data_IF_922542793521
#
_entry.id   IF_922542793521
#
_cell.length_a   1.000
_cell.length_b   1.000
_cell.length_c   1.000
_cell.angle_alpha   90.00
_cell.angle_beta   90.00
_cell.angle_gamma   90.00
#
_symmetry.space_group_name_H-M   'P 1'
#
loop_
_entity.id
_entity.type
_entity.pdbx_description
1 polymer ?
#
# COMPACT_ATOMS: atom_id res chain seq x y z
N UNK A 1 -22.95 -28.08 -6.61
CA UNK A 1 -23.94 -26.30 -6.58
C UNK A 1 -23.13 -26.29 -5.21
N UNK A 2 -22.22 -24.81 -5.94
CA UNK A 2 -21.38 -23.73 -4.99
C UNK A 2 -21.73 -22.36 -5.27
N UNK A 3 -22.51 -22.12 -4.83
CA UNK A 3 -23.36 -20.43 -4.97
C UNK A 3 -21.95 -19.85 -4.04
N UNK A 4 -21.63 -19.08 -5.04
CA UNK A 4 -20.46 -17.74 -5.05
C UNK A 4 -21.70 -16.88 -4.00
N UNK A 5 -20.93 -16.62 -2.83
CA UNK A 5 -21.78 -15.29 -1.95
C UNK A 5 -21.29 -13.89 -3.18
N UNK A 6 -22.06 -13.53 -3.80
CA UNK A 6 -22.28 -12.29 -4.37
C UNK A 6 -22.05 -11.07 -3.13
N UNK A 7 -21.02 -10.98 -2.90
CA UNK A 7 -20.47 -9.69 -1.95
C UNK A 7 -21.17 -8.70 -2.34
N UNK A 8 -22.54 -8.16 -2.09
CA UNK A 8 -23.30 -7.26 -2.25
C UNK A 8 -22.65 -6.03 -2.41
N UNK A 9 -21.73 -5.44 -3.57
CA UNK A 9 -21.23 -4.29 -3.98
C UNK A 9 -22.18 -3.39 -3.53
N UNK A 10 -21.75 -2.70 -2.73
CA UNK A 10 -22.84 -1.05 -2.25
C UNK A 10 -22.91 -0.43 -3.15
N UNK A 11 -24.20 -0.49 -4.08
CA UNK A 11 -24.84 0.00 -4.62
C UNK A 11 -23.83 1.54 -4.67
N UNK A 12 -23.80 2.04 -6.59
CA UNK A 12 -22.25 3.08 -6.83
C UNK A 12 -22.37 4.40 -5.97
N UNK A 13 -23.63 4.68 -5.79
CA UNK A 13 -24.10 5.99 -5.23
C UNK A 13 -23.72 5.94 -3.60
N UNK A 14 -24.00 4.71 -2.73
CA UNK A 14 -23.38 4.15 -1.24
C UNK A 14 -21.92 4.01 -1.67
N UNK A 15 -21.80 3.61 -2.44
CA UNK A 15 -19.65 4.23 -2.91
C UNK A 15 -19.28 4.78 -2.63
N UNK A 16 -19.95 5.99 -3.50
CA UNK A 16 -19.20 7.59 -3.46
C UNK A 16 -19.80 8.08 -2.37
N UNK A 17 -20.82 7.81 -1.51
CA UNK A 17 -20.96 8.25 0.10
C UNK A 17 -20.08 7.64 1.00
N UNK A 18 -19.78 6.93 0.87
CA UNK A 18 -18.43 6.38 1.78
C UNK A 18 -17.52 6.27 1.52
N UNK A 19 -17.01 7.15 0.52
CA UNK A 19 -15.65 7.77 -0.01
C UNK A 19 -15.60 9.03 0.41
N UNK A 20 -16.86 9.70 0.18
CA UNK A 20 -16.89 11.03 0.63
C UNK A 20 -16.89 11.01 1.95
N UNK A 21 -17.61 10.32 2.98
CA UNK A 21 -17.10 10.13 4.24
C UNK A 21 -15.62 9.93 4.88
N UNK A 22 -15.05 8.92 4.10
CA UNK A 22 -13.79 9.09 4.24
C UNK A 22 -13.11 10.17 3.93
N UNK A 23 -12.81 10.54 2.81
CA UNK A 23 -12.15 11.90 2.58
C UNK A 23 -12.60 13.22 4.04
N UNK A 24 -13.53 13.13 4.18
CA UNK A 24 -14.26 14.51 5.12
C UNK A 24 -13.53 13.78 6.39
N UNK A 25 -13.67 12.79 6.80
CA UNK A 25 -12.80 12.10 7.87
C UNK A 25 -11.17 12.55 7.93
N UNK A 26 -10.57 12.07 7.02
CA UNK A 26 -9.00 12.43 6.94
C UNK A 26 -8.55 13.94 6.39
N UNK A 27 -9.72 14.57 5.97
CA UNK A 27 -9.12 15.66 5.32
C UNK A 27 -10.47 16.79 5.52
N UNK A 28 -10.64 17.42 6.56
CA UNK A 28 -12.28 18.26 6.88
C UNK A 28 -12.35 19.50 5.65
N UNK A 29 -11.32 19.56 5.35
CA UNK A 29 -11.56 20.66 4.18
C UNK A 29 -11.62 20.08 2.68
N UNK A 30 -11.72 18.83 2.93
CA UNK A 30 -11.60 17.77 1.20
C UNK A 30 -12.41 18.40 0.33
N UNK A 31 -14.11 17.95 1.04
CA UNK A 31 -15.43 18.53 0.54
C UNK A 31 -15.40 19.85 -0.18
N UNK A 32 -15.31 21.05 0.56
CA UNK A 32 -14.53 22.51 0.36
C UNK A 32 -13.72 22.49 -1.03
N UNK A 33 -12.56 21.63 -1.39
CA UNK A 33 -11.67 22.14 -2.23
C UNK A 33 -12.59 21.61 -3.66
N UNK A 34 -12.71 20.14 -3.65
CA UNK A 34 -13.56 19.52 -4.79
C UNK A 34 -14.50 20.30 -5.48
N UNK A 35 -15.74 20.91 -4.69
CA UNK A 35 -16.74 22.17 -5.17
C UNK A 35 -16.27 22.86 -5.78
N UNK A 36 -15.41 23.90 -4.91
CA UNK A 36 -14.51 24.71 -5.54
C UNK A 36 -13.51 24.56 -6.79
N UNK A 37 -13.15 23.48 -6.77
CA UNK A 37 -12.34 23.20 -8.35
C UNK A 37 -13.81 22.93 -9.34
N UNK A 38 -14.29 22.33 -8.98
CA UNK A 38 -15.81 21.90 -9.95
C UNK A 38 -16.73 23.52 -10.17
N UNK A 39 -16.86 24.23 -9.37
CA UNK A 39 -17.48 25.66 -9.53
C UNK A 39 -16.35 26.87 -10.48
N UNK A 40 -14.94 26.71 -9.57
CA UNK A 40 -13.89 27.11 -10.42
C UNK A 40 -13.97 27.38 -11.88
N UNK A 41 -13.72 25.78 -12.30
CA UNK A 41 -13.32 25.26 -13.66
C UNK A 41 -15.34 26.06 -14.60
N UNK A 42 -16.17 25.99 -13.82
CA UNK A 42 -17.30 26.58 -14.29
C UNK A 42 -17.49 27.54 -14.87
N UNK A 43 -17.15 28.63 -13.72
CA UNK A 43 -16.65 29.96 -14.06
C UNK A 43 -15.82 30.30 -14.71
N UNK A 44 -14.63 29.57 -15.15
CA UNK A 44 -13.41 30.22 -15.87
C UNK A 44 -14.36 29.59 -17.51
N UNK A 45 -14.69 28.91 -17.71
CA UNK A 45 -15.13 28.10 -19.30
C UNK A 45 -16.11 28.77 -19.35
N UNK A 46 -17.36 29.27 -18.63
CA UNK A 46 -18.40 30.45 -19.16
C UNK A 46 -17.61 31.87 -19.56
N UNK A 47 -16.54 32.39 -18.28
CA UNK A 47 -16.26 33.30 -18.54
C UNK A 47 -15.42 33.56 -20.44
N UNK A 48 -15.18 32.42 -20.54
CA UNK A 48 -14.43 32.52 -21.79
C UNK A 48 -15.77 32.06 -22.72
N UNK A 49 -16.87 31.83 -22.73
CA UNK A 49 -17.78 31.97 -23.53
C UNK A 49 -18.35 33.18 -23.64
N UNK A 50 -18.58 33.86 -22.70
CA UNK A 50 -18.74 35.52 -22.65
C UNK A 50 -17.80 36.19 -23.49
N UNK A 51 -16.92 35.82 -23.53
CA UNK A 51 -15.73 36.90 -24.33
C UNK A 51 -15.30 36.16 -26.11
N UNK A 52 -16.07 35.10 -25.87
CA UNK A 52 -15.93 34.54 -27.56
C UNK A 52 -17.43 34.67 -28.28
N UNK A 53 -18.34 35.16 -27.59
CA UNK A 53 -19.62 34.98 -28.16
C UNK A 53 -20.69 34.04 -28.29
N UNK A 54 -19.53 32.52 -27.51
CA UNK A 54 -20.15 31.32 -27.65
C UNK A 54 -21.10 30.86 -26.44
N UNK A 55 -22.18 31.76 -25.67
CA UNK A 55 -22.24 31.35 -24.15
C UNK A 55 -22.99 30.09 -24.06
N UNK A 56 -23.59 29.81 -24.66
CA UNK A 56 -24.60 28.65 -24.22
C UNK A 56 -23.81 27.50 -25.04
N UNK A 57 -22.86 27.31 -25.86
CA UNK A 57 -21.75 26.09 -25.94
C UNK A 57 -21.18 25.84 -25.01
N UNK A 58 -20.62 27.31 -24.55
CA UNK A 58 -19.59 27.14 -23.43
C UNK A 58 -20.05 26.61 -22.15
N UNK A 59 -21.42 26.96 -21.72
CA UNK A 59 -22.51 26.58 -20.85
C UNK A 59 -22.30 24.87 -20.68
N UNK A 60 -22.79 24.50 -22.09
CA UNK A 60 -22.62 23.32 -21.79
C UNK A 60 -20.81 22.53 -21.95
N UNK A 61 -20.28 22.85 -22.65
CA UNK A 61 -19.32 22.64 -22.45
C UNK A 61 -18.80 22.16 -20.79
N UNK A 62 -18.82 23.75 -20.30
CA UNK A 62 -18.24 24.02 -18.87
C UNK A 62 -19.01 22.91 -17.97
N UNK A 63 -19.91 22.48 -18.10
CA UNK A 63 -20.61 21.52 -17.00
C UNK A 63 -20.22 20.21 -17.18
N UNK A 64 -19.72 19.44 -18.31
CA UNK A 64 -19.12 18.75 -18.74
C UNK A 64 -17.77 18.48 -18.10
N UNK A 65 -16.76 19.91 -18.53
CA UNK A 65 -15.41 19.57 -17.80
C UNK A 65 -15.88 20.05 -16.11
N UNK A 66 -16.21 20.93 -15.71
CA UNK A 66 -16.32 20.73 -14.12
C UNK A 66 -16.90 19.64 -13.77
N UNK A 67 -17.44 18.63 -14.23
CA UNK A 67 -18.27 17.37 -13.67
C UNK A 67 -16.77 16.45 -13.73
N UNK A 68 -16.20 16.82 -14.56
CA UNK A 68 -14.92 15.85 -15.35
C UNK A 68 -13.57 16.19 -13.93
N UNK A 69 -13.48 17.56 -13.88
CA UNK A 69 -12.69 18.03 -12.93
C UNK A 69 -12.78 17.91 -11.91
N UNK A 70 -14.04 18.01 -11.43
CA UNK A 70 -14.60 17.73 -9.47
C UNK A 70 -14.30 16.25 -9.48
N UNK A 71 -14.72 15.07 -10.22
CA UNK A 71 -14.44 13.87 -10.15
C UNK A 71 -12.76 13.67 -10.30
N UNK A 72 -11.97 14.29 -11.04
CA UNK A 72 -10.63 14.10 -11.13
C UNK A 72 -9.91 14.51 -9.21
N UNK A 73 -10.61 15.49 -9.01
CA UNK A 73 -9.73 16.34 -7.84
C UNK A 73 -10.33 15.59 -6.42
N UNK A 74 -11.47 15.10 -6.43
CA UNK A 74 -12.28 14.11 -5.25
C UNK A 74 -11.64 12.34 -5.66
N UNK A 75 -10.84 12.00 -6.70
CA UNK A 75 -10.05 10.97 -6.61
C UNK A 75 -8.59 11.11 -5.90
N UNK A 76 -8.45 12.22 -6.59
CA UNK A 76 -6.85 12.36 -6.03
C UNK A 76 -6.92 12.64 -4.62
N UNK A 77 -8.25 13.46 -4.15
CA UNK A 77 -8.35 13.40 -2.50
C UNK A 77 -8.68 12.32 -1.81
N UNK A 78 -9.37 11.12 -2.32
CA UNK A 78 -9.51 9.98 -1.82
C UNK A 78 -8.60 9.15 -1.59
N UNK A 79 -7.70 8.90 -2.89
CA UNK A 79 -6.17 8.42 -2.69
C UNK A 79 -5.39 8.89 -1.37
N UNK A 80 -5.31 10.37 -1.62
CA UNK A 80 -4.85 10.95 -0.29
C UNK A 80 -4.91 10.69 1.13
N UNK A 81 -6.52 10.57 1.02
CA UNK A 81 -6.94 10.48 2.18
C UNK A 81 -6.98 8.92 2.96
N UNK A 82 -6.96 7.87 1.95
CA UNK A 82 -6.75 6.32 2.04
C UNK A 82 -5.35 6.33 2.59
N UNK A 83 -4.89 7.09 1.94
CA UNK A 83 -3.12 6.78 2.49
C UNK A 83 -3.01 7.33 4.04
N UNK A 84 -3.86 8.65 4.83
CA UNK A 84 -3.25 9.09 5.85
C UNK A 84 -4.09 8.09 6.82
N UNK A 85 -5.27 7.16 6.60
CA UNK A 85 -5.43 6.85 7.41
C UNK A 85 -4.54 5.18 7.46
N UNK A 86 -4.02 4.78 6.44
CA UNK A 86 -3.04 3.88 6.73
C UNK A 86 -2.01 3.86 7.41
N UNK A 87 -1.32 5.96 7.82
CA UNK A 87 -0.28 6.40 8.32
C UNK A 87 -0.51 5.68 9.89
N UNK A 88 0.51 5.28 10.38
CA UNK A 88 0.91 4.35 11.53
C UNK A 88 0.04 3.27 11.98
N UNK A 89 -0.67 2.98 11.11
CA UNK A 89 -0.96 1.45 11.06
C UNK A 89 0.53 0.22 10.81
N UNK A 90 -0.27 -0.66 11.75
CA UNK A 90 0.34 -2.06 10.98
C UNK A 90 0.04 -2.65 9.85
N UNK A 91 1.62 -2.65 9.10
CA UNK A 91 0.96 -3.29 7.58
C UNK A 91 0.78 -2.50 6.41
N UNK A 92 0.38 -1.14 6.71
CA UNK A 92 0.36 -0.38 5.85
C UNK A 92 1.53 -0.21 4.76
N UNK A 93 2.62 -0.36 5.01
CA UNK A 93 3.40 -0.54 3.93
C UNK A 93 3.01 -1.15 2.99
N UNK A 94 2.32 -3.37 2.64
CA UNK A 94 1.81 -4.19 2.37
C UNK A 94 0.52 -3.62 1.73
N UNK A 95 -0.04 -2.93 2.29
CA UNK A 95 -1.31 -2.61 2.09
C UNK A 95 -1.37 -1.73 0.94
N UNK A 96 -0.26 -0.58 0.82
CA UNK A 96 -0.19 0.17 -0.13
C UNK A 96 0.56 -0.99 -1.45
N UNK A 97 0.91 -1.18 -0.98
CA UNK A 97 2.18 -2.22 -2.50
C UNK A 97 1.35 -2.90 -3.05
N UNK A 98 -0.24 -3.95 -2.05
CA UNK A 98 -0.44 -4.67 -3.01
C UNK A 98 -1.70 -4.16 -3.86
N UNK A 99 -1.74 -2.72 -3.88
CA UNK A 99 -2.72 -1.96 -4.23
C UNK A 99 -1.71 -1.56 -5.87
N UNK A 100 -0.51 -1.42 -6.10
CA UNK A 100 0.09 -1.47 -6.92
C UNK A 100 -0.14 -2.24 -8.33
N UNK A 101 -0.52 -1.67 -9.07
CA UNK A 101 -0.93 -2.25 -10.88
C UNK A 101 0.75 -2.67 -11.33
N UNK A 102 0.32 -3.67 -11.70
CA UNK A 102 1.22 -4.14 -12.80
C UNK A 102 1.85 -6.03 -11.88
N UNK A 103 3.00 -6.46 -12.84
CA UNK A 103 3.29 -7.68 -12.49
C UNK A 103 4.13 -7.68 -10.87
N UNK A 104 3.56 -7.34 -10.18
CA UNK A 104 4.10 -7.13 -8.96
C UNK A 104 3.59 -8.27 -7.95
N UNK A 105 4.58 -9.06 -7.31
CA UNK A 105 4.25 -9.69 -6.29
C UNK A 105 4.72 -9.51 -4.63
N UNK A 106 3.50 -9.71 -3.54
CA UNK A 106 3.86 -8.86 -3.02
C UNK A 106 3.31 -10.22 -1.58
N UNK A 107 4.61 -10.28 -1.11
CA UNK A 107 4.42 -11.32 0.14
C UNK A 107 4.77 -10.65 1.01
N UNK A 108 3.51 -10.18 2.40
CA UNK A 108 3.57 -9.51 3.19
C UNK A 108 4.03 -10.02 4.75
N UNK A 109 4.63 -9.28 5.45
CA UNK A 109 4.98 -10.22 6.46
C UNK A 109 6.26 -11.18 6.57
N UNK A 110 6.69 -10.98 5.78
CA UNK A 110 8.01 -12.12 5.67
C UNK A 110 9.33 -12.31 6.99
N UNK A 111 9.09 -11.41 7.53
CA UNK A 111 9.56 -11.34 9.21
C UNK A 111 9.17 -10.05 10.03
N UNK A 112 9.09 -10.81 11.22
CA UNK A 112 8.54 -9.89 12.24
C UNK A 112 8.81 -9.92 13.36
N UNK A 113 8.94 -8.71 14.33
CA UNK A 113 9.90 -8.67 15.58
C UNK A 113 8.73 -8.35 16.67
N UNK A 114 8.90 -8.58 17.64
CA UNK A 114 8.49 -8.62 18.88
C UNK A 114 7.92 -7.00 19.36
N UNK A 115 8.53 -5.99 18.66
CA UNK A 115 8.45 -4.65 18.60
C UNK A 115 7.56 -4.45 17.47
N UNK A 116 6.60 -5.24 16.79
CA UNK A 116 5.33 -4.78 15.37
C UNK A 116 6.20 -4.41 14.82
N UNK A 117 7.87 -4.41 14.73
CA UNK A 117 8.40 -4.11 13.14
C UNK A 117 8.12 -5.40 12.27
N UNK A 118 7.52 -4.97 10.76
CA UNK A 118 7.72 -5.40 9.77
C UNK A 118 8.79 -5.84 8.74
N UNK A 119 8.61 -6.47 7.90
CA UNK A 119 9.80 -6.64 6.70
C UNK A 119 8.48 -7.34 5.82
N UNK A 120 8.15 -6.90 4.73
CA UNK A 120 7.57 -7.15 3.19
C UNK A 120 8.38 -7.18 2.39
N UNK A 121 8.49 -8.81 1.31
CA UNK A 121 9.04 -8.85 0.16
C UNK A 121 7.88 -8.93 -1.30
N UNK A 122 8.94 -8.12 -1.83
CA UNK A 122 8.54 -7.44 -3.26
C UNK A 122 8.85 -7.91 -4.17
N UNK A 123 8.42 -8.42 -5.23
CA UNK A 123 8.79 -9.22 -6.63
C UNK A 123 8.66 -8.30 -8.17
N UNK A 124 9.39 -7.61 -8.58
CA UNK A 124 8.81 -7.13 -9.83
C UNK A 124 9.86 -6.73 -11.11
N UNK A 125 9.82 -6.03 -11.98
CA UNK A 125 11.01 -5.96 -12.79
C UNK A 125 12.15 -5.47 -12.31
N UNK A 126 12.45 -4.50 -11.38
CA UNK A 126 13.87 -4.40 -11.02
C UNK A 126 14.28 -5.47 -10.28
N UNK A 127 13.75 -6.46 -9.58
CA UNK A 127 14.54 -7.77 -9.24
C UNK A 127 13.76 -7.82 -7.91
N UNK A 128 14.30 -7.97 -7.05
CA UNK A 128 13.86 -8.15 -5.25
C UNK A 128 13.91 -6.82 -4.56
N UNK A 129 12.80 -6.67 -4.05
CA UNK A 129 12.84 -5.16 -2.93
C UNK A 129 11.96 -5.80 -1.56
N UNK A 130 13.03 -5.37 -0.57
CA UNK A 130 12.48 -5.68 0.99
C UNK A 130 12.66 -4.63 1.39
N UNK A 131 10.80 -4.18 1.99
CA UNK A 131 10.46 -2.70 2.20
C UNK A 131 10.18 -3.57 4.00
N UNK A 132 10.67 -2.62 4.69
CA UNK A 132 10.58 -2.63 6.25
C UNK A 132 9.44 -1.13 6.73
N UNK A 133 9.17 -1.75 7.66
CA UNK A 133 8.25 -1.01 8.50
C UNK A 133 8.31 -0.63 10.05
N UNK A 134 8.81 0.56 10.39
CA UNK A 134 8.88 0.48 11.62
C UNK A 134 10.55 1.80 11.96
N UNK A 135 10.72 1.68 13.43
CA UNK A 135 11.84 2.90 13.26
C UNK A 135 12.97 2.61 12.73
N UNK A 136 13.95 3.16 12.54
CA UNK A 136 15.22 2.96 11.53
C UNK A 136 16.44 2.27 11.75
N UNK A 137 16.36 2.71 13.16
CA UNK A 137 17.56 2.09 14.24
C UNK A 137 17.15 0.33 14.67
N UNK A 138 15.94 -0.25 14.31
CA UNK A 138 15.48 -1.31 14.63
C UNK A 138 15.67 -2.05 12.94
N UNK A 139 15.11 -1.50 12.11
CA UNK A 139 14.49 -2.26 11.02
C UNK A 139 15.79 -2.33 10.26
N UNK A 140 16.85 -1.75 10.12
CA UNK A 140 17.74 -1.48 9.89
C UNK A 140 18.99 -3.34 9.79
N UNK A 141 18.69 -3.93 10.71
CA UNK A 141 19.23 -4.69 11.53
C UNK A 141 18.12 -5.58 10.93
N UNK A 142 17.36 -6.20 10.82
CA UNK A 142 16.25 -7.05 10.65
C UNK A 142 16.66 -7.09 8.83
N UNK A 143 16.78 -5.83 8.17
CA UNK A 143 16.48 -5.46 6.69
C UNK A 143 18.27 -6.62 6.76
N UNK A 144 18.65 -6.60 6.84
CA UNK A 144 20.02 -6.63 6.69
C UNK A 144 19.98 -8.46 7.26
N UNK A 145 19.83 -8.42 8.05
CA UNK A 145 19.50 -10.05 8.50
C UNK A 145 18.74 -10.65 6.99
N UNK A 146 17.43 -10.33 6.70
CA UNK A 146 16.89 -10.82 5.51
C UNK A 146 17.20 -10.87 4.04
N UNK A 147 17.78 -9.45 3.95
CA UNK A 147 18.70 -9.48 2.70
C UNK A 147 19.93 -10.56 2.54
N UNK A 148 20.52 -11.25 3.70
CA UNK A 148 21.59 -12.24 3.51
C UNK A 148 20.77 -13.14 3.19
N UNK A 149 19.77 -13.83 4.16
CA UNK A 149 18.85 -14.66 3.81
C UNK A 149 17.94 -15.22 2.41
N UNK A 150 17.53 -13.89 1.52
CA UNK A 150 17.03 -13.94 0.21
C UNK A 150 18.30 -13.58 -0.28
N UNK A 151 19.43 -13.34 -0.46
CA UNK A 151 20.77 -13.64 -0.99
C UNK A 151 21.33 -14.50 -1.56
N UNK A 152 20.85 -15.86 -0.51
CA UNK A 152 21.04 -16.73 -0.99
C UNK A 152 20.33 -17.91 -1.97
N UNK A 153 19.08 -16.96 -1.94
CA UNK A 153 18.05 -18.19 -2.51
C UNK A 153 18.00 -17.01 -4.39
N UNK A 154 17.92 -15.97 -4.36
CA UNK A 154 17.95 -14.70 -5.42
C UNK A 154 19.60 -14.83 -5.86
N UNK A 155 19.72 -15.71 -6.14
CA UNK A 155 21.30 -15.45 -6.74
C UNK A 155 21.76 -14.83 -8.25
N UNK A 156 22.48 -13.48 -8.28
CA UNK A 156 22.61 -12.92 -9.38
C UNK A 156 21.30 -11.56 -9.61
N UNK A 157 20.65 -11.85 -8.83
CA UNK A 157 19.51 -10.93 -8.81
C UNK A 157 19.51 -9.63 -8.11
N UNK A 158 19.14 -8.15 -8.38
CA UNK A 158 19.26 -7.29 -7.26
C UNK A 158 18.16 -7.13 -6.33
N UNK A 159 18.69 -6.66 -5.25
CA UNK A 159 18.17 -6.76 -3.97
C UNK A 159 17.93 -5.18 -3.21
N UNK A 160 17.06 -4.46 -3.63
CA UNK A 160 16.80 -3.13 -3.29
C UNK A 160 16.41 -3.56 -1.69
N UNK A 161 16.99 -2.85 -0.54
CA UNK A 161 16.25 -2.71 0.57
C UNK A 161 15.72 -1.24 0.91
N UNK A 162 14.20 -0.93 1.50
CA UNK A 162 13.79 0.18 1.88
C UNK A 162 12.99 0.48 2.98
N UNK A 163 13.34 1.52 3.75
CA UNK A 163 12.71 1.93 5.06
C UNK A 163 11.73 2.29 5.03
N UNK A 164 10.54 1.86 5.19
CA UNK A 164 9.35 3.00 4.95
C UNK A 164 8.77 3.78 6.05
N UNK A 165 8.96 4.95 6.58
CA UNK A 165 8.02 5.74 7.43
C UNK A 165 8.57 6.96 8.04
N UNK A 166 8.52 8.15 8.57
CA UNK A 166 9.00 9.19 8.59
C UNK A 166 10.52 9.83 9.09
N UNK A 167 10.95 8.81 9.08
CA UNK A 167 12.57 9.08 10.16
C UNK A 167 13.19 9.76 8.94
N UNK A 168 14.42 10.01 9.22
CA UNK A 168 15.76 10.32 8.50
C UNK A 168 16.18 9.07 7.43
N UNK A 169 16.66 9.07 6.34
CA UNK A 169 16.47 8.15 5.13
C UNK A 169 15.23 7.30 5.20
N UNK A 170 14.24 7.39 6.15
CA UNK A 170 12.86 6.58 5.45
C UNK A 170 12.17 7.16 4.15
N UNK A 171 11.89 6.31 3.70
CA UNK A 171 10.83 6.53 2.48
C UNK A 171 9.20 6.85 3.01
N UNK A 172 8.75 7.82 2.72
CA UNK A 172 7.40 7.76 3.89
C UNK A 172 6.21 7.47 3.02
N UNK A 173 5.18 6.55 3.78
CA UNK A 173 4.47 5.41 3.25
C UNK A 173 3.42 6.49 1.72
N UNK A 174 3.16 7.23 1.54
CA UNK A 174 2.32 8.29 0.49
C UNK A 174 3.79 8.04 -0.97
N UNK A 175 4.54 8.32 -0.49
CA UNK A 175 6.18 8.06 -1.77
C UNK A 175 6.88 7.02 -2.24
N UNK A 176 6.23 5.68 -1.30
CA UNK A 176 6.43 4.40 -1.16
C UNK A 176 6.29 3.66 -2.98
N UNK A 177 5.04 3.87 -3.31
CA UNK A 177 5.13 3.33 -4.37
C UNK A 177 5.56 3.92 -5.84
N UNK A 178 5.78 5.00 -6.12
CA UNK A 178 6.42 6.28 -6.43
C UNK A 178 7.94 5.38 -6.57
N UNK A 179 8.57 5.53 -5.07
CA UNK A 179 10.04 5.17 -5.12
C UNK A 179 10.20 3.83 -5.92
N UNK A 180 9.51 2.78 -5.24
CA UNK A 180 9.73 1.51 -6.13
C UNK A 180 9.49 1.57 -7.40
N UNK A 181 8.67 2.36 -8.49
CA UNK A 181 8.29 2.64 -9.40
C UNK A 181 9.38 3.15 -10.38
N UNK A 182 10.29 3.97 -9.78
CA UNK A 182 11.51 4.73 -10.08
C UNK A 182 13.19 3.66 -10.29
N UNK A 183 12.53 2.78 -9.77
CA UNK A 183 14.21 1.47 -9.73
C UNK A 183 14.17 1.08 -11.42
N UNK A 184 15.39 0.73 -11.52
CA UNK A 184 15.92 0.34 -12.99
C UNK A 184 15.12 -1.09 -13.17
N UNK A 185 15.18 -1.54 -14.73
CA UNK A 185 13.92 -2.50 -15.11
C UNK A 185 15.26 -3.68 -14.96
N UNK A 186 15.53 -4.14 -14.24
CA UNK A 186 16.73 -5.23 -14.52
C UNK A 186 16.27 -6.54 -15.37
N UNK A 187 15.35 -6.85 -15.13
CA UNK A 187 14.37 -8.39 -15.20
C UNK A 187 13.90 -8.24 -16.58
N UNK A 188 13.96 -10.07 -17.06
CA UNK A 188 12.75 -9.67 -18.39
C UNK A 188 11.29 -10.36 -17.38
N UNK A 189 10.12 -10.52 -18.04
CA UNK A 189 8.97 -11.13 -17.62
C UNK A 189 9.05 -12.75 -16.81
N UNK A 190 9.80 -13.41 -17.81
CA UNK A 190 9.84 -14.75 -17.89
C UNK A 190 11.23 -14.95 -16.07
N UNK A 191 12.18 -14.28 -16.18
CA UNK A 191 13.22 -14.06 -15.17
C UNK A 191 12.53 -13.71 -13.78
N UNK A 192 11.25 -12.78 -14.06
CA UNK A 192 10.69 -12.26 -13.00
C UNK A 192 9.56 -13.41 -12.16
N UNK A 193 9.18 -14.08 -13.26
CA UNK A 193 8.24 -15.34 -12.40
C UNK A 193 9.01 -16.62 -11.92
N UNK A 194 10.68 -16.98 -12.20
CA UNK A 194 11.14 -17.59 -11.86
C UNK A 194 11.95 -17.02 -10.25
N UNK A 195 12.29 -15.77 -10.23
CA UNK A 195 12.34 -15.47 -9.02
C UNK A 195 11.33 -15.28 -8.04
N UNK A 196 9.94 -15.13 -8.77
CA UNK A 196 9.15 -15.46 -7.41
C UNK A 196 8.65 -17.07 -7.15
N UNK A 197 8.48 -17.68 -8.22
CA UNK A 197 8.59 -19.17 -7.70
C UNK A 197 10.05 -19.87 -6.82
N UNK A 198 11.43 -19.41 -6.98
CA UNK A 198 12.61 -19.60 -6.15
C UNK A 198 11.62 -19.11 -4.47
N UNK A 199 11.41 -17.58 -4.60
CA UNK A 199 11.10 -17.10 -3.17
C UNK A 199 10.22 -17.17 -2.26
N UNK A 200 8.74 -18.22 -3.26
CA UNK A 200 7.87 -18.72 -2.70
C UNK A 200 7.75 -19.85 -1.98
N UNK A 201 9.22 -20.69 -2.05
CA UNK A 201 9.87 -21.45 -1.05
C UNK A 201 10.48 -21.13 0.37
N UNK A 202 10.26 -19.87 0.25
CA UNK A 202 10.86 -19.12 1.21
C UNK A 202 10.66 -19.34 2.55
N UNK A 203 10.75 -19.54 4.02
CA UNK A 203 10.31 -20.13 4.90
C UNK A 203 9.99 -18.64 5.42
N UNK A 204 8.94 -18.19 5.76
CA UNK A 204 8.54 -16.92 6.51
C UNK A 204 8.89 -16.90 8.20
N UNK A 205 9.94 -15.85 8.47
CA UNK A 205 9.80 -15.80 9.99
C UNK A 205 8.79 -15.16 10.61
N UNK A 206 7.82 -15.94 10.58
CA UNK A 206 6.44 -15.52 12.03
C UNK A 206 6.97 -15.79 13.40
N UNK A 207 6.34 -14.83 13.83
CA UNK A 207 6.77 -15.07 15.49
C UNK A 207 5.71 -16.09 15.88
N UNK A 208 5.46 -17.84 16.21
CA UNK A 208 4.82 -18.57 16.83
C UNK A 208 3.86 -18.34 17.54
N UNK A 209 2.49 -18.16 17.34
CA UNK A 209 1.67 -17.69 18.55
C UNK A 209 1.49 -18.05 19.29
N UNK A 210 2.18 -18.23 20.83
CA UNK A 210 2.07 -19.14 21.84
C UNK A 210 0.90 -19.27 22.52
N UNK A 211 0.12 -20.35 22.04
CA UNK A 211 -1.13 -20.80 22.49
C UNK A 211 -0.87 -20.77 24.00
N UNK A 212 -1.82 -20.55 24.94
CA UNK A 212 -2.28 -20.91 26.14
C UNK A 212 -1.34 -22.23 26.62
N UNK A 213 0.09 -21.48 27.42
CA UNK A 213 1.00 -22.53 27.82
C UNK A 213 0.30 -23.42 28.98
N UNK A 214 0.68 -24.97 28.56
CA UNK A 214 -0.51 -25.95 29.58
C UNK A 214 0.40 -25.44 30.83
N UNK A 215 -0.71 -24.75 32.06
CA UNK A 215 -0.33 -24.37 33.44
C UNK A 215 -0.33 -25.90 33.86
N UNK A 216 0.92 -26.30 34.46
CA UNK A 216 1.27 -26.95 35.45
C UNK A 216 1.61 -28.74 35.09
N UNK A 217 2.22 -29.07 34.06
CA UNK A 217 2.85 -30.59 34.10
C UNK A 217 4.40 -30.63 35.23
N UNK A 218 3.55 -30.65 36.10
CA UNK A 218 4.93 -31.01 37.51
C UNK A 218 5.84 -32.50 36.64
N UNK A 219 6.55 -32.23 36.13
CA UNK A 219 7.82 -33.46 35.95
C UNK A 219 7.45 -34.43 37.31
N UNK A 220 6.88 -35.99 36.97
CA UNK A 220 7.41 -36.19 38.03
C UNK A 220 8.36 -37.00 38.62
N UNK A 221 8.91 -36.37 39.90
CA UNK A 221 10.62 -36.46 40.69
C UNK A 221 10.63 -38.31 40.21
N UNK A 222 11.69 -38.25 39.79
CA UNK A 222 11.98 -39.36 39.14
C UNK A 222 12.53 -40.74 41.12
N UNK A 223 12.57 -41.73 41.16
CA UNK A 223 13.13 -42.66 41.78
C UNK A 223 14.33 -42.32 42.87
N UNK A 224 13.74 -41.92 43.98
CA UNK A 224 15.02 -42.02 44.95
C UNK A 224 15.94 -43.54 44.94
N UNK A 225 17.22 -43.97 43.97
CA UNK A 225 17.83 -45.23 44.81
C UNK A 225 17.98 -45.05 46.28
N UNK A 226 17.54 -46.44 46.34
CA UNK A 226 18.10 -46.03 47.97
C UNK A 226 19.28 -47.36 48.13
#
# INVERSE_FOLDING_TARGET
MAKSEDSEKPGRIKQLRMIAQIIKQANPKGMPIVFLSAVGTLAVVVVIGLVTGYLWYSVFIGVLAALTVGLVVFGQLAQRAQYSILHGQMGAAAAVLQGMRGNWQVTPAIAVNRDQDLIHLVVGYPGVVLVSEGPGSRVGRMLAAEKKRVARVALGIEIYDIQCGDGEGQVPLGKLQRHIMKLPRNLKKPSVNEVKDRLRSLPKNLPVPKGPMPKGMRMPRGPKMR
#
